data_IF_146933194358
#
_entry.id   IF_146933194358
#
_cell.length_a   1.000
_cell.length_b   1.000
_cell.length_c   1.000
_cell.angle_alpha   90.00
_cell.angle_beta   90.00
_cell.angle_gamma   90.00
#
_symmetry.space_group_name_H-M   'P 1'
#
loop_
_entity.id
_entity.type
_entity.pdbx_description
1 polymer ?
#
# COMPACT_ATOMS: atom_id res chain seq x y z
N UNK A 1 10.47 -19.18 -8.43
CA UNK A 1 10.58 -17.67 -8.95
C UNK A 1 10.52 -16.58 -8.40
N UNK A 2 11.82 -15.43 -8.24
CA UNK A 2 11.61 -14.58 -7.69
C UNK A 2 11.39 -13.50 -8.12
N UNK A 3 10.22 -12.69 -7.63
CA UNK A 3 9.44 -11.34 -8.36
C UNK A 3 11.13 -10.32 -7.93
N UNK A 4 11.34 -9.67 -9.24
CA UNK A 4 12.40 -8.62 -8.93
C UNK A 4 13.26 -8.71 -7.79
N UNK A 5 13.41 -10.37 -7.31
CA UNK A 5 14.65 -10.47 -6.39
C UNK A 5 13.89 -9.93 -4.90
N UNK A 6 12.76 -9.76 -4.63
CA UNK A 6 12.44 -9.53 -3.66
C UNK A 6 11.44 -10.47 -2.96
N UNK A 7 10.61 -11.61 -3.77
CA UNK A 7 9.86 -12.57 -4.00
C UNK A 7 10.33 -13.90 -4.01
N UNK A 8 9.45 -14.49 -3.49
CA UNK A 8 10.14 -16.18 -4.00
C UNK A 8 8.60 -16.62 -4.20
N UNK A 9 8.08 -17.14 -5.30
CA UNK A 9 7.12 -18.07 -5.61
C UNK A 9 7.14 -18.86 -5.66
N UNK A 10 6.32 -20.05 -5.02
CA UNK A 10 6.38 -21.54 -4.60
C UNK A 10 5.13 -21.98 -5.12
N UNK A 11 4.71 -23.61 -5.77
CA UNK A 11 3.92 -23.83 -5.97
C UNK A 11 3.52 -24.98 -4.83
N UNK A 12 2.92 -25.24 -4.22
CA UNK A 12 2.86 -25.93 -3.30
C UNK A 12 1.91 -27.11 -3.51
N UNK A 13 1.73 -28.33 -3.09
CA UNK A 13 0.70 -29.52 -3.25
C UNK A 13 0.16 -30.13 -1.57
N UNK A 14 -1.06 -29.87 -1.23
CA UNK A 14 -1.57 -30.72 -0.22
C UNK A 14 -1.12 -32.24 -0.62
N UNK A 15 -0.31 -32.89 0.72
CA UNK A 15 0.05 -34.07 0.51
C UNK A 15 -1.57 -34.80 1.00
N UNK A 16 -2.36 -34.76 1.45
CA UNK A 16 -3.65 -34.97 1.76
C UNK A 16 -4.92 -35.26 1.04
N UNK A 17 -4.73 -33.87 0.02
CA UNK A 17 -6.27 -33.26 -0.97
C UNK A 17 -5.39 -33.21 -2.00
N UNK A 18 -4.57 -32.94 -2.62
CA UNK A 18 -3.69 -32.68 -4.02
C UNK A 18 -4.07 -31.85 -3.95
N UNK A 19 -4.22 -30.77 -3.24
CA UNK A 19 -5.02 -29.28 -3.75
C UNK A 19 -2.97 -28.24 -3.90
N UNK A 20 -3.49 -28.03 -5.17
CA UNK A 20 -2.21 -26.90 -5.78
C UNK A 20 -2.66 -25.48 -4.81
N UNK A 21 -1.59 -25.28 -5.01
CA UNK A 21 -1.83 -23.39 -3.99
C UNK A 21 -0.16 -22.69 -4.18
N UNK A 22 -0.47 -21.50 -4.44
CA UNK A 22 0.70 -20.74 -4.89
C UNK A 22 0.97 -20.15 -3.21
N UNK A 23 2.38 -19.72 -3.17
CA UNK A 23 3.16 -19.19 -2.04
C UNK A 23 3.71 -18.19 -2.35
N UNK A 24 4.11 -17.06 -1.68
CA UNK A 24 5.13 -16.19 -1.80
C UNK A 24 5.94 -16.02 -0.47
N UNK A 25 7.07 -16.10 -0.58
CA UNK A 25 8.33 -15.63 0.17
C UNK A 25 8.92 -14.31 0.15
N UNK A 26 8.58 -13.09 1.12
CA UNK A 26 9.28 -11.82 0.90
C UNK A 26 9.76 -11.69 2.13
N UNK A 27 11.14 -10.61 1.94
CA UNK A 27 11.99 -10.21 2.81
C UNK A 27 11.30 -9.46 4.12
N UNK A 28 10.99 -9.68 5.10
CA UNK A 28 10.29 -8.83 6.09
C UNK A 28 11.47 -7.80 6.37
N UNK A 29 10.74 -6.97 6.38
CA UNK A 29 10.77 -5.18 7.07
C UNK A 29 10.67 -4.78 8.26
N UNK A 30 11.53 -6.04 8.87
CA UNK A 30 10.92 -5.79 10.91
C UNK A 30 11.86 -4.59 11.17
N UNK A 31 12.70 -3.95 10.22
CA UNK A 31 13.12 -3.11 11.00
C UNK A 31 12.92 -1.18 11.07
N UNK A 32 11.51 -1.35 9.71
CA UNK A 32 11.11 -0.21 9.56
C UNK A 32 9.91 -0.18 10.41
N UNK A 33 9.89 1.35 10.99
CA UNK A 33 9.39 1.93 12.51
C UNK A 33 8.58 2.65 12.02
N UNK A 34 7.12 3.03 11.61
CA UNK A 34 6.34 4.12 11.39
C UNK A 34 6.17 4.87 12.05
N UNK A 35 5.90 6.18 12.62
CA UNK A 35 6.41 7.63 13.13
C UNK A 35 4.80 7.87 13.10
N UNK A 36 3.91 7.77 14.20
CA UNK A 36 2.67 8.07 14.05
C UNK A 36 2.06 9.50 14.24
N UNK A 37 1.17 10.26 14.06
CA UNK A 37 1.03 11.92 14.43
C UNK A 37 1.47 11.98 15.87
N UNK A 38 0.69 11.23 16.45
CA UNK A 38 1.32 11.22 17.77
C UNK A 38 2.56 11.16 18.73
N UNK A 39 3.66 10.85 17.71
CA UNK A 39 4.58 10.23 18.12
C UNK A 39 5.02 9.11 18.56
N UNK A 40 4.22 8.04 18.45
CA UNK A 40 4.22 6.63 18.41
C UNK A 40 4.92 5.80 18.13
N UNK A 41 5.32 4.89 18.15
CA UNK A 41 5.91 4.25 17.32
C UNK A 41 5.56 3.09 17.33
N UNK A 42 5.44 2.44 15.94
CA UNK A 42 4.95 0.98 15.25
C UNK A 42 6.00 0.04 14.53
N UNK A 43 5.65 -1.26 14.42
CA UNK A 43 6.62 -1.80 13.31
C UNK A 43 5.06 -1.81 12.32
N UNK A 44 6.25 -1.41 10.80
CA UNK A 44 5.85 -1.81 9.67
C UNK A 44 5.18 -2.89 9.27
N UNK A 45 3.67 -2.84 8.58
CA UNK A 45 2.96 -4.01 8.78
C UNK A 45 2.55 -3.85 7.38
N UNK A 46 2.76 -4.38 6.35
CA UNK A 46 1.90 -5.02 4.98
C UNK A 46 0.89 -5.04 5.10
N UNK A 47 0.79 -5.83 5.84
CA UNK A 47 -0.92 -6.51 5.67
C UNK A 47 -1.85 -5.10 5.83
N UNK A 48 -1.64 -4.46 6.96
CA UNK A 48 -3.01 -3.16 7.54
C UNK A 48 -2.76 -2.65 6.26
N UNK A 49 -1.24 -1.87 5.83
CA UNK A 49 -1.51 -1.07 4.50
C UNK A 49 -2.11 -1.64 3.80
N UNK A 50 -1.83 -2.87 3.01
CA UNK A 50 -2.72 -3.65 1.99
C UNK A 50 -4.14 -3.65 2.05
N UNK A 51 -4.89 -4.00 3.39
CA UNK A 51 -5.98 -3.89 3.79
C UNK A 51 -6.72 -2.55 3.66
N UNK A 52 -6.28 -1.49 4.18
CA UNK A 52 -6.74 -0.07 3.45
C UNK A 52 -6.54 0.41 2.05
N UNK A 53 -5.74 -0.59 0.99
CA UNK A 53 -5.47 -0.18 0.42
C UNK A 53 -6.86 -0.73 -1.03
N UNK A 54 -6.89 -1.73 -0.44
CA UNK A 54 -8.10 -3.18 -1.23
C UNK A 54 -9.40 -2.35 -0.53
N UNK A 55 -9.49 -2.00 0.63
CA UNK A 55 -11.01 -1.32 0.83
C UNK A 55 -11.30 0.00 0.04
N UNK A 56 -9.96 0.61 -0.30
CA UNK A 56 -10.16 1.70 -1.34
C UNK A 56 -10.37 1.58 -2.88
N UNK A 57 -9.97 0.03 -3.16
CA UNK A 57 -10.08 -0.55 -4.63
C UNK A 57 -11.45 -1.34 -5.18
N UNK A 58 -12.39 -1.22 -3.70
CA UNK A 58 -13.53 -1.91 -3.78
C UNK A 58 -14.27 -1.41 -5.25
N UNK A 59 -14.71 -2.50 -5.96
CA UNK A 59 -15.57 -2.27 -7.24
C UNK A 59 -14.59 -1.47 -8.13
N UNK A 60 -13.27 -1.69 -8.38
CA UNK A 60 -12.42 -0.81 -9.02
C UNK A 60 -11.83 -2.02 -10.09
N UNK A 61 -11.49 -1.64 -11.49
CA UNK A 61 -10.60 -2.82 -12.05
C UNK A 61 -9.12 -2.65 -11.74
N UNK A 62 -8.41 -2.66 -10.41
CA UNK A 62 -6.99 -2.89 -9.51
C UNK A 62 -7.52 -4.00 -9.45
N UNK A 63 -6.18 -4.45 -10.15
CA UNK A 63 -5.66 -6.48 -9.36
C UNK A 63 -4.81 -6.07 -8.59
N UNK A 64 -4.66 -7.28 -7.61
CA UNK A 64 -3.72 -7.45 -6.96
C UNK A 64 -2.35 -7.38 -6.97
N UNK A 65 -2.16 -8.24 -8.35
CA UNK A 65 -0.50 -7.85 -9.04
C UNK A 65 -0.02 -6.14 -8.76
N UNK A 66 -1.14 -5.52 -9.57
CA UNK A 66 -0.86 -4.11 -9.17
C UNK A 66 -0.44 -3.37 -7.88
N UNK A 67 -1.35 -3.59 -6.83
CA UNK A 67 -1.15 -3.59 -5.78
C UNK A 67 0.15 -3.78 -5.16
N UNK A 68 0.44 -5.39 -5.49
CA UNK A 68 2.04 -5.73 -5.11
C UNK A 68 2.86 -5.19 -5.60
N UNK A 69 2.80 -4.72 -6.72
CA UNK A 69 3.99 -4.00 -7.16
C UNK A 69 4.02 -2.56 -6.63
N UNK A 70 3.04 -1.84 -6.59
CA UNK A 70 3.01 -0.70 -5.92
C UNK A 70 3.61 -0.82 -4.74
N UNK A 71 3.47 -1.86 -4.35
CA UNK A 71 3.46 -1.58 -2.22
C UNK A 71 5.12 -1.89 -2.24
N UNK A 72 5.59 -2.96 -2.88
CA UNK A 72 6.95 -3.52 -3.26
C UNK A 72 7.60 -2.20 -3.06
N UNK A 73 7.32 -1.59 -4.58
CA UNK A 73 8.25 -0.18 -4.97
C UNK A 73 8.22 0.95 -3.88
N UNK A 74 6.90 0.96 -3.28
CA UNK A 74 7.27 2.02 -2.31
C UNK A 74 7.81 1.47 -0.75
N UNK A 75 7.87 0.03 -0.39
CA UNK A 75 8.66 -0.22 0.48
C UNK A 75 10.23 -0.30 0.45
N UNK A 76 10.43 -0.67 -0.70
CA UNK A 76 11.56 -0.23 -1.13
C UNK A 76 12.24 1.52 -1.02
N UNK A 77 11.22 2.15 -1.43
CA UNK A 77 11.92 3.50 -1.47
C UNK A 77 11.64 3.71 0.64
N UNK A 78 10.73 3.23 1.13
CA UNK A 78 10.72 3.65 2.94
C UNK A 78 12.09 3.23 3.09
N UNK A 79 12.15 1.88 2.91
CA UNK A 79 13.53 1.01 3.25
C UNK A 79 14.78 1.46 3.31
N UNK A 80 15.28 2.35 1.91
CA UNK A 80 16.53 2.88 1.68
C UNK A 80 17.25 3.16 2.29
N UNK A 81 16.73 4.21 2.85
CA UNK A 81 17.76 5.42 3.19
C UNK A 81 17.45 5.74 4.92
N UNK A 82 15.91 4.53 5.75
CA UNK A 82 15.68 4.75 6.86
C UNK A 82 15.28 4.00 7.25
N UNK A 83 15.57 3.70 9.23
CA UNK A 83 15.26 2.61 9.76
C UNK A 83 13.03 3.25 10.67
N UNK A 84 13.05 4.38 10.24
CA UNK A 84 11.67 5.30 10.59
C UNK A 84 11.42 6.23 9.59
N UNK A 85 9.74 5.81 9.01
CA UNK A 85 8.86 6.69 8.29
C UNK A 85 7.78 7.27 8.67
N UNK A 86 7.74 8.59 8.53
CA UNK A 86 6.12 9.14 9.57
C UNK A 86 5.13 8.22 8.77
N UNK A 87 3.78 8.14 8.98
CA UNK A 87 2.52 7.57 8.78
C UNK A 87 2.43 8.50 7.62
N UNK A 88 2.44 10.19 7.68
CA UNK A 88 2.03 11.14 6.78
C UNK A 88 2.56 10.94 5.47
N UNK A 89 4.10 10.55 5.69
CA UNK A 89 4.69 9.87 4.43
C UNK A 89 3.88 8.89 3.79
N UNK A 90 4.17 7.51 4.66
CA UNK A 90 3.26 6.59 3.81
C UNK A 90 1.88 7.38 3.28
N UNK A 91 0.85 7.45 3.73
CA UNK A 91 -0.18 7.73 3.10
C UNK A 91 -0.09 8.83 1.72
N UNK A 92 0.73 9.73 2.11
CA UNK A 92 1.04 10.67 0.81
C UNK A 92 1.46 9.89 -0.34
N UNK A 93 2.69 8.77 -0.33
CA UNK A 93 3.35 8.18 -1.26
C UNK A 93 2.09 7.38 -1.80
N UNK A 94 1.49 6.55 -0.95
CA UNK A 94 0.15 6.02 -1.13
C UNK A 94 -0.96 6.02 -2.06
N UNK A 95 -1.21 7.96 -1.19
CA UNK A 95 -2.28 8.50 -2.53
C UNK A 95 -2.01 8.62 -3.88
N UNK A 96 -0.58 9.26 -3.91
CA UNK A 96 0.58 9.57 -5.23
C UNK A 96 0.27 8.39 -6.13
N UNK A 97 0.59 6.81 -5.73
CA UNK A 97 0.49 5.99 -6.69
C UNK A 97 -0.98 5.81 -6.69
N UNK A 98 -1.76 5.26 -5.91
CA UNK A 98 -3.12 5.52 -6.37
C UNK A 98 -3.50 5.87 -7.36
N UNK A 99 -3.23 7.38 -7.38
CA UNK A 99 -3.80 8.18 -8.26
C UNK A 99 -3.75 8.06 -9.75
N UNK A 100 -2.49 7.45 -9.86
CA UNK A 100 -1.91 6.64 -11.34
C UNK A 100 -2.69 5.23 -11.51
N UNK A 101 -3.20 4.31 -10.73
CA UNK A 101 -3.54 3.45 -10.69
C UNK A 101 -4.92 3.58 -11.07
N UNK A 102 -5.81 4.16 -10.45
CA UNK A 102 -7.19 4.27 -10.10
C UNK A 102 -7.59 5.97 -9.70
N UNK A 103 -8.29 6.42 -9.80
CA UNK A 103 -8.58 8.16 -9.05
C UNK A 103 -9.72 7.95 -8.01
N UNK A 104 -10.65 6.72 -8.50
CA UNK A 104 -12.12 6.66 -7.66
C UNK A 104 -11.06 6.16 -6.13
N UNK A 105 -10.52 5.16 -6.76
CA UNK A 105 -9.44 4.63 -5.28
C UNK A 105 -8.42 5.60 -4.82
N UNK A 106 -7.98 6.09 -5.42
CA UNK A 106 -7.51 7.80 -4.90
C UNK A 106 -8.28 8.59 -3.88
N UNK A 107 -9.12 8.81 -4.00
CA UNK A 107 -10.51 9.77 -3.50
C UNK A 107 -10.83 9.15 -2.24
N UNK A 108 -11.25 7.75 -2.29
CA UNK A 108 -11.66 6.83 -1.24
C UNK A 108 -10.43 6.74 -0.63
N UNK A 109 -9.50 6.46 -0.21
CA UNK A 109 -8.10 6.54 0.28
C UNK A 109 -7.75 7.53 1.08
N UNK A 110 -8.02 8.77 0.05
CA UNK A 110 -7.56 10.08 0.42
C UNK A 110 -8.64 10.97 1.60
N UNK A 111 -9.54 10.72 1.61
CA UNK A 111 -10.85 11.14 2.42
C UNK A 111 -10.65 10.19 3.76
N UNK A 112 -10.22 8.93 4.05
CA UNK A 112 -10.02 8.58 4.91
C UNK A 112 -8.56 8.82 5.75
N UNK A 113 -7.60 8.86 4.72
CA UNK A 113 -6.59 9.31 5.71
C UNK A 113 -5.82 10.72 5.69
N UNK A 114 -6.58 11.68 4.93
CA UNK A 114 -6.63 13.20 5.57
C UNK A 114 -7.20 13.94 6.54
N UNK A 115 -8.56 13.04 6.57
CA UNK A 115 -9.33 14.20 7.34
C UNK A 115 -9.90 15.59 7.51
N UNK A 116 -10.10 15.44 5.95
CA UNK A 116 -10.88 17.05 5.53
C UNK A 116 -11.76 17.33 6.62
N UNK A 117 -11.45 18.90 6.63
CA UNK A 117 -12.38 19.66 7.77
C UNK A 117 -13.45 19.83 7.40
N UNK A 118 -13.42 20.28 5.79
CA UNK A 118 -14.52 20.86 5.20
C UNK A 118 -14.75 19.91 3.84
N UNK A 119 -15.84 20.49 3.41
CA UNK A 119 -15.93 20.42 1.56
C UNK A 119 -14.89 21.20 0.93
N UNK A 120 -14.85 22.38 1.17
CA UNK A 120 -13.75 23.61 0.40
C UNK A 120 -12.61 22.38 0.40
N UNK A 121 -11.85 21.85 1.70
CA UNK A 121 -10.75 20.94 1.62
C UNK A 121 -10.81 19.87 0.56
N UNK A 122 -11.73 19.15 0.54
CA UNK A 122 -12.06 18.06 -0.09
C UNK A 122 -12.08 18.22 -1.77
N UNK A 123 -13.06 19.59 -2.09
CA UNK A 123 -12.84 19.93 -3.59
C UNK A 123 -11.42 20.48 -3.80
N UNK A 124 -10.60 21.30 -3.20
CA UNK A 124 -9.00 21.21 -3.60
C UNK A 124 -8.55 20.17 -3.94
N UNK A 125 -8.67 19.21 -3.25
CA UNK A 125 -8.10 18.28 -3.29
C UNK A 125 -8.59 17.49 -4.68
N UNK A 126 -9.79 17.24 -4.60
CA UNK A 126 -10.03 16.63 -6.49
C UNK A 126 -9.30 17.64 -7.07
N UNK A 127 -9.74 18.96 -7.36
CA UNK A 127 -8.82 19.79 -8.34
C UNK A 127 -7.41 19.45 -8.71
N UNK A 128 -6.74 19.03 -8.06
CA UNK A 128 -5.12 18.93 -7.62
C UNK A 128 -5.54 17.33 -8.54
N UNK A 129 -5.98 16.70 -8.51
CA UNK A 129 -6.10 15.16 -9.43
C UNK A 129 -6.60 15.28 -10.60
N UNK A 130 -7.52 16.52 -11.20
CA UNK A 130 -8.26 16.23 -12.26
C UNK A 130 -8.24 16.89 -12.97
N UNK A 131 -6.91 18.06 -12.58
CA UNK A 131 -6.34 19.40 -13.38
C UNK A 131 -5.01 18.51 -13.68
N UNK A 132 -4.75 19.18 -14.34
CA UNK A 132 -3.34 18.08 -15.58
C UNK A 132 -2.57 19.45 -15.61
#
# INVERSE_FOLDING_TARGET
MAEEGRAIRRRRECPKCSHRFTTFERQELSSLIIVKRDGTREPYSRTKLERGIWLSCTKRPVTQEKIDKMLSTLEEKWAANRKEVSSSTIGTDVMKALAKLDKVAYIRFASVHREFKDADEFKKELTKIFKK
#
